data_IF_336593449304
#
_entry.id   IF_336593449304
#
_cell.length_a   1.000
_cell.length_b   1.000
_cell.length_c   1.000
_cell.angle_alpha   90.00
_cell.angle_beta   90.00
_cell.angle_gamma   90.00
#
_symmetry.space_group_name_H-M   'P 1'
#
loop_
_entity.id
_entity.type
_entity.pdbx_description
1 polymer ?
#
# COMPACT_ATOMS: atom_id res chain seq x y z
N UNK A 1 5.66 30.69 -67.22
CA UNK A 1 5.27 32.03 -65.49
C UNK A 1 5.46 31.03 -64.76
N UNK A 2 6.10 30.71 -63.78
CA UNK A 2 5.54 30.08 -62.86
C UNK A 2 5.36 30.52 -61.07
N UNK A 3 4.39 30.83 -61.07
CA UNK A 3 3.87 30.92 -59.85
C UNK A 3 4.58 30.52 -58.77
N UNK A 4 5.63 30.46 -57.74
CA UNK A 4 5.74 29.68 -56.50
C UNK A 4 4.82 30.23 -55.06
N UNK A 5 3.85 29.32 -55.18
CA UNK A 5 3.31 29.96 -53.72
C UNK A 5 3.97 28.96 -53.12
N UNK A 6 4.62 30.26 -52.20
CA UNK A 6 4.89 30.36 -50.58
C UNK A 6 4.04 29.46 -49.58
N UNK A 7 3.44 28.40 -49.27
CA UNK A 7 3.03 27.83 -48.03
C UNK A 7 4.02 28.05 -46.70
N UNK A 8 3.70 29.32 -46.05
CA UNK A 8 3.79 29.61 -44.62
C UNK A 8 3.44 28.40 -43.64
N UNK A 9 3.84 27.44 -43.70
CA UNK A 9 3.32 26.40 -42.99
C UNK A 9 3.69 27.23 -41.46
N UNK A 10 2.67 27.46 -40.74
CA UNK A 10 2.53 28.29 -39.00
C UNK A 10 2.11 26.47 -38.21
N UNK A 11 3.68 26.56 -37.73
CA UNK A 11 3.64 25.15 -36.39
C UNK A 11 3.04 25.58 -35.51
N UNK A 12 1.61 25.55 -35.25
CA UNK A 12 1.18 25.40 -33.79
C UNK A 12 1.61 24.32 -32.78
N UNK A 13 2.82 24.93 -32.23
CA UNK A 13 2.78 23.65 -31.15
C UNK A 13 2.16 24.01 -30.18
N UNK A 14 1.40 23.10 -29.92
CA UNK A 14 0.42 22.56 -28.82
C UNK A 14 1.33 22.21 -27.60
N UNK A 15 1.23 22.99 -26.69
CA UNK A 15 2.35 22.87 -25.72
C UNK A 15 1.46 22.08 -24.64
N UNK A 16 1.18 20.68 -24.87
CA UNK A 16 0.52 19.52 -23.57
C UNK A 16 1.57 19.94 -22.51
N UNK A 17 0.89 20.70 -21.33
CA UNK A 17 1.31 20.41 -19.80
C UNK A 17 0.54 19.57 -19.80
N UNK A 18 0.98 18.09 -19.58
CA UNK A 18 1.05 17.20 -18.86
C UNK A 18 1.01 17.78 -17.36
N UNK A 19 -0.20 17.66 -17.02
CA UNK A 19 -0.16 17.63 -15.38
C UNK A 19 -0.35 16.44 -14.58
N UNK A 20 0.90 16.02 -14.55
CA UNK A 20 1.73 15.20 -13.52
C UNK A 20 0.57 15.62 -12.25
N UNK A 21 -0.50 15.33 -11.74
CA UNK A 21 -1.34 15.23 -10.64
C UNK A 21 -0.41 13.92 -9.75
N UNK A 22 0.91 14.78 -8.80
CA UNK A 22 1.40 13.54 -7.65
C UNK A 22 0.11 13.56 -7.05
N UNK A 23 -0.56 12.40 -7.32
CA UNK A 23 -1.32 11.75 -5.85
C UNK A 23 0.13 10.85 -5.21
N UNK A 24 0.38 12.01 -4.51
CA UNK A 24 0.43 11.01 -3.15
C UNK A 24 0.40 9.53 -3.04
N UNK A 25 0.97 8.79 -3.90
CA UNK A 25 0.74 7.14 -3.98
C UNK A 25 1.72 7.08 -2.90
N UNK A 26 0.83 6.46 -1.67
CA UNK A 26 1.71 5.87 -0.55
C UNK A 26 2.09 4.62 -1.16
N UNK A 27 3.23 4.75 -1.47
CA UNK A 27 4.23 3.85 -2.33
C UNK A 27 4.08 2.50 -1.47
N UNK A 28 3.56 1.57 -2.05
CA UNK A 28 3.18 0.05 -1.68
C UNK A 28 5.01 -0.44 -1.65
N UNK A 29 5.05 -0.60 -0.26
CA UNK A 29 6.71 -1.50 -0.41
C UNK A 29 6.64 -2.53 -0.41
N UNK A 30 7.26 -3.67 -1.01
CA UNK A 30 7.30 -4.98 -0.81
C UNK A 30 8.93 -5.46 -0.68
N UNK A 31 8.83 -6.96 -0.20
CA UNK A 31 9.88 -7.42 0.01
C UNK A 31 10.05 -8.75 -0.75
N UNK A 32 11.05 -9.18 -1.47
CA UNK A 32 11.26 -10.44 -2.55
C UNK A 32 11.63 -11.01 -1.56
N UNK A 33 10.64 -12.42 -1.62
CA UNK A 33 11.76 -13.81 -0.72
C UNK A 33 11.73 -14.76 -1.43
N UNK A 34 12.70 -15.32 -2.40
CA UNK A 34 12.60 -16.74 -3.34
C UNK A 34 11.31 -15.97 -4.51
N UNK A 35 10.66 -16.84 -5.21
CA UNK A 35 9.30 -16.74 -5.63
C UNK A 35 8.05 -15.95 -4.84
N UNK A 36 8.47 -15.38 -3.75
CA UNK A 36 7.57 -14.71 -3.03
C UNK A 36 7.66 -13.46 -3.09
N UNK A 37 6.77 -12.51 -2.98
CA UNK A 37 6.78 -10.90 -2.88
C UNK A 37 5.46 -10.38 -1.63
N UNK A 38 6.53 -10.04 -0.56
CA UNK A 38 5.57 -9.51 0.38
C UNK A 38 5.17 -7.97 0.49
N UNK A 39 3.97 -7.45 -0.17
CA UNK A 39 3.80 -6.13 -0.37
C UNK A 39 3.06 -6.36 1.42
N UNK A 40 3.81 -4.69 1.60
CA UNK A 40 2.99 -3.99 2.79
C UNK A 40 2.66 -2.68 2.70
N UNK A 41 1.66 -2.00 3.21
CA UNK A 41 1.84 -0.79 3.58
C UNK A 41 0.77 -0.22 4.93
N UNK A 42 0.96 0.68 5.22
CA UNK A 42 0.07 1.57 6.35
C UNK A 42 -0.21 2.76 5.93
N UNK A 43 -1.52 2.53 6.38
CA UNK A 43 -2.26 3.96 5.67
C UNK A 43 -3.06 4.46 7.00
N UNK A 44 -3.82 5.67 6.75
CA UNK A 44 -5.26 6.05 7.08
C UNK A 44 -6.82 5.46 6.81
N UNK A 45 -7.22 5.12 8.00
CA UNK A 45 -8.95 4.28 7.81
C UNK A 45 -9.21 5.13 6.81
N UNK A 46 -9.37 6.47 7.07
CA UNK A 46 -10.05 7.78 6.34
C UNK A 46 -9.96 7.74 4.68
N UNK A 47 -8.93 6.70 3.86
CA UNK A 47 -8.99 6.58 2.95
C UNK A 47 -9.47 5.44 2.21
N UNK A 48 -10.49 4.42 3.06
CA UNK A 48 -11.65 3.39 3.10
C UNK A 48 -12.04 3.99 2.44
N UNK A 49 -13.17 3.56 1.46
CA UNK A 49 -14.54 4.11 0.92
C UNK A 49 -15.59 3.78 2.02
N UNK A 50 -16.54 4.11 2.62
CA UNK A 50 -17.82 4.13 3.23
C UNK A 50 -18.27 2.50 3.44
N UNK A 51 -18.29 1.90 2.17
CA UNK A 51 -18.78 0.73 1.57
C UNK A 51 -17.54 -0.24 1.71
N UNK A 52 -16.39 0.11 1.58
CA UNK A 52 -15.48 -0.62 2.05
C UNK A 52 -14.98 -1.27 3.47
N UNK A 53 -15.52 -0.11 4.07
CA UNK A 53 -14.84 -0.12 5.46
C UNK A 53 -16.50 -0.79 6.26
N UNK A 54 -17.38 -0.94 5.65
CA UNK A 54 -18.58 -1.46 6.14
C UNK A 54 -18.98 -2.68 6.08
N UNK A 55 -18.68 -3.22 4.53
CA UNK A 55 -18.48 -4.98 4.11
C UNK A 55 -17.39 -5.36 5.33
N UNK A 56 -16.89 -4.64 6.16
CA UNK A 56 -15.41 -5.42 6.24
C UNK A 56 -14.85 -5.26 7.97
N UNK A 57 -16.38 -4.60 8.57
CA UNK A 57 -16.13 -3.96 9.75
C UNK A 57 -15.46 -3.88 10.08
N UNK A 58 -15.02 -2.18 9.62
CA UNK A 58 -13.94 -1.23 9.78
C UNK A 58 -14.32 -0.09 10.04
N UNK A 59 -13.63 0.21 11.28
CA UNK A 59 -14.20 1.90 11.41
C UNK A 59 -13.18 2.79 10.93
N UNK A 60 -13.71 3.58 10.32
CA UNK A 60 -13.13 5.02 9.19
C UNK A 60 -12.78 6.41 10.39
N UNK A 61 -11.71 6.55 10.59
CA UNK A 61 -11.10 7.62 11.48
C UNK A 61 -10.09 8.33 11.38
N UNK A 62 -9.80 9.86 11.45
CA UNK A 62 -8.74 10.37 11.60
C UNK A 62 -7.71 9.56 12.05
N UNK A 63 -8.10 9.38 13.26
CA UNK A 63 -7.08 9.00 14.27
C UNK A 63 -6.95 7.28 14.26
N UNK A 64 -7.14 6.57 13.22
CA UNK A 64 -7.13 4.94 12.76
C UNK A 64 -6.80 4.75 11.50
N UNK A 65 -5.62 3.73 11.67
CA UNK A 65 -4.91 3.35 10.79
C UNK A 65 -5.40 1.95 10.41
N UNK A 66 -4.56 1.42 9.20
CA UNK A 66 -4.86 -0.19 8.90
C UNK A 66 -3.26 -0.34 8.27
N UNK A 67 -2.83 -1.84 8.94
CA UNK A 67 -1.62 -2.36 8.24
C UNK A 67 -2.56 -3.03 7.08
N UNK A 68 -2.08 -3.13 5.90
CA UNK A 68 -2.01 -3.99 4.76
C UNK A 68 -0.81 -5.10 4.21
N UNK A 69 -0.97 -6.20 4.41
CA UNK A 69 0.12 -7.19 4.35
C UNK A 69 -0.82 -8.31 3.16
N UNK A 70 -0.10 -8.31 1.85
CA UNK A 70 -0.71 -9.06 1.27
C UNK A 70 0.77 -10.12 0.25
N UNK A 71 0.70 -11.38 0.19
CA UNK A 71 1.90 -12.18 -0.20
C UNK A 71 1.53 -12.75 -1.15
N UNK A 72 2.22 -12.33 -2.88
CA UNK A 72 2.34 -13.08 -3.72
C UNK A 72 3.39 -14.39 -3.93
N UNK A 73 3.00 -15.11 -4.88
CA UNK A 73 4.08 -16.08 -5.31
C UNK A 73 3.56 -16.42 -7.11
N UNK A 74 4.96 -15.88 -7.51
CA UNK A 74 5.61 -15.49 -8.85
C UNK A 74 5.18 -16.70 -9.31
N UNK A 75 4.26 -17.36 -10.40
CA UNK A 75 4.50 -18.23 -11.90
C UNK A 75 5.12 -18.32 -12.68
N UNK A 76 5.82 -19.60 -13.10
CA UNK A 76 6.87 -19.74 -14.42
C UNK A 76 6.67 -18.75 -15.74
N UNK A 77 4.93 -18.41 -15.74
CA UNK A 77 4.76 -17.09 -16.64
C UNK A 77 5.66 -15.99 -16.46
N UNK A 78 5.64 -15.39 -15.49
CA UNK A 78 6.20 -14.35 -14.98
C UNK A 78 4.52 -13.63 -14.43
N UNK A 79 3.81 -13.89 -14.14
CA UNK A 79 2.55 -14.05 -13.08
C UNK A 79 2.45 -14.22 -11.65
N UNK A 80 1.98 -13.01 -10.98
CA UNK A 80 1.73 -13.22 -10.03
C UNK A 80 0.20 -14.14 -9.18
N UNK A 81 0.32 -15.02 -8.38
CA UNK A 81 -1.28 -15.11 -7.70
C UNK A 81 -0.87 -14.60 -6.31
N UNK A 82 -2.53 -14.50 -5.33
CA UNK A 82 -2.67 -14.31 -4.31
C UNK A 82 -2.25 -15.69 -3.25
N UNK A 83 -1.64 -15.66 -2.25
CA UNK A 83 -0.95 -16.41 -1.30
C UNK A 83 -1.82 -16.22 0.25
N UNK A 84 -2.09 -17.17 0.61
CA UNK A 84 -3.11 -17.34 2.10
C UNK A 84 -1.07 -17.13 3.21
N UNK A 85 -1.42 -16.16 3.94
CA UNK A 85 -0.70 -16.27 5.15
C UNK A 85 -1.21 -16.02 6.49
N UNK A 86 -0.05 -16.10 7.47
CA UNK A 86 -0.27 -15.67 8.50
C UNK A 86 0.65 -14.70 9.09
N UNK A 87 -0.19 -13.21 9.20
CA UNK A 87 0.56 -12.22 10.21
C UNK A 87 0.56 -12.03 11.48
N UNK A 88 1.34 -11.32 11.61
CA UNK A 88 1.53 -11.54 13.56
C UNK A 88 2.71 -9.74 13.34
N UNK A 89 2.34 -9.25 14.59
CA UNK A 89 3.29 -7.92 14.58
C UNK A 89 2.38 -6.83 15.68
N UNK A 90 3.50 -6.15 15.80
CA UNK A 90 2.69 -4.82 16.40
C UNK A 90 3.25 -3.64 16.62
N UNK A 91 3.30 -2.55 16.72
CA UNK A 91 3.86 -1.29 16.09
C UNK A 91 4.21 -0.11 17.76
N UNK A 92 5.09 0.38 17.26
CA UNK A 92 5.20 1.17 18.41
C UNK A 92 5.56 2.75 17.83
N UNK A 93 5.48 3.95 18.94
CA UNK A 93 5.84 4.99 18.84
C UNK A 93 7.14 5.21 19.76
N UNK A 94 7.42 6.59 19.68
CA UNK A 94 8.34 7.09 19.97
C UNK A 94 9.00 6.85 21.53
N UNK A 95 7.95 6.88 22.32
CA UNK A 95 7.75 6.73 23.74
C UNK A 95 7.79 4.94 23.95
N UNK A 96 8.29 4.36 23.09
CA UNK A 96 8.47 2.69 23.09
C UNK A 96 6.82 1.39 23.68
N UNK A 97 5.67 2.32 23.75
CA UNK A 97 4.38 1.54 24.00
C UNK A 97 4.27 0.67 22.59
N UNK A 98 4.04 -0.61 22.92
CA UNK A 98 3.57 -1.06 21.96
C UNK A 98 2.64 -1.40 21.64
N UNK A 99 1.52 -1.53 20.49
CA UNK A 99 0.20 -1.65 20.21
C UNK A 99 0.61 -2.99 19.69
N UNK A 100 0.14 -4.32 20.01
CA UNK A 100 -0.66 -5.31 19.42
C UNK A 100 -1.46 -5.41 18.53
N UNK A 101 -0.91 -5.66 17.06
CA UNK A 101 -2.20 -5.84 16.10
C UNK A 101 -2.84 -7.59 15.57
N UNK A 102 -3.93 -7.01 15.30
CA UNK A 102 -4.68 -8.16 14.88
C UNK A 102 -5.30 -8.31 13.64
N UNK A 103 -4.65 -8.70 12.83
CA UNK A 103 -4.74 -9.62 11.55
C UNK A 103 -6.16 -10.21 11.64
N UNK A 104 -7.33 -9.61 10.37
CA UNK A 104 -7.95 -10.31 9.65
C UNK A 104 -7.90 -10.70 7.96
N UNK A 105 -7.69 -11.70 7.58
CA UNK A 105 -8.16 -11.94 6.22
C UNK A 105 -9.00 -11.72 5.34
N UNK A 106 -9.11 -10.54 4.23
CA UNK A 106 -10.18 -10.48 3.26
C UNK A 106 -9.72 -10.98 2.02
N UNK A 107 -10.61 -11.47 1.43
CA UNK A 107 -10.80 -12.13 0.06
C UNK A 107 -11.52 -10.60 -0.93
N UNK A 108 -11.06 -10.50 -2.10
CA UNK A 108 -11.59 -9.52 -2.87
C UNK A 108 -10.87 -10.20 -4.52
N UNK A 109 -11.87 -11.03 -5.05
CA UNK A 109 -11.58 -11.56 -5.96
C UNK A 109 -10.68 -12.48 -6.23
N UNK A 110 -9.58 -11.80 -7.20
CA UNK A 110 -7.89 -12.62 -6.91
C UNK A 110 -6.98 -12.02 -6.10
N UNK A 111 -7.30 -11.09 -5.31
CA UNK A 111 -6.73 -10.77 -4.17
C UNK A 111 -7.27 -11.17 -2.85
N UNK A 112 -6.12 -11.21 -1.75
CA UNK A 112 -6.10 -11.64 -0.67
C UNK A 112 -4.86 -10.36 0.72
N UNK A 113 -5.93 -9.61 1.23
CA UNK A 113 -5.51 -9.14 2.06
C UNK A 113 -5.42 -9.49 3.58
N UNK A 114 -4.13 -9.07 4.57
CA UNK A 114 -4.59 -9.01 5.66
C UNK A 114 -3.93 -7.72 6.38
N UNK A 115 -5.56 -7.65 7.15
CA UNK A 115 -5.67 -6.21 7.52
C UNK A 115 -5.54 -5.87 8.33
N UNK A 116 -5.17 -5.24 9.79
CA UNK A 116 -4.66 -5.17 11.13
C UNK A 116 -5.07 -3.39 11.34
N UNK A 117 -5.96 -2.82 12.78
CA UNK A 117 -6.17 -1.69 12.51
C UNK A 117 -5.18 -1.47 13.66
N UNK A 118 -4.81 0.01 13.60
CA UNK A 118 -4.11 1.07 14.79
C UNK A 118 -4.13 2.07 15.04
N UNK A 119 -4.29 2.46 16.37
CA UNK A 119 -3.89 3.54 16.75
C UNK A 119 -2.94 4.96 16.23
N UNK A 120 -3.12 5.70 15.15
CA UNK A 120 -1.95 6.66 14.25
C UNK A 120 -2.03 7.91 15.53
N UNK A 121 -0.68 8.08 15.67
CA UNK A 121 -0.17 9.15 16.58
C UNK A 121 0.47 10.29 15.43
N UNK A 122 -0.17 11.93 15.64
CA UNK A 122 0.40 12.63 14.88
C UNK A 122 1.28 13.13 14.64
N UNK A 123 2.03 13.21 13.73
CA UNK A 123 3.00 13.86 13.97
C UNK A 123 4.68 12.78 14.16
N UNK A 124 4.09 11.55 14.66
CA UNK A 124 5.37 10.99 15.35
C UNK A 124 5.72 9.50 14.67
N UNK A 125 7.11 8.76 14.29
CA UNK A 125 6.91 7.90 13.48
C UNK A 125 6.92 6.91 14.03
N UNK A 126 5.94 6.48 13.73
CA UNK A 126 5.55 4.36 14.39
C UNK A 126 6.81 3.16 13.29
N UNK A 127 7.04 2.73 14.49
CA UNK A 127 7.62 1.63 13.78
C UNK A 127 6.55 0.58 13.74
N UNK A 128 6.99 -0.10 12.81
CA UNK A 128 5.80 -1.73 12.61
C UNK A 128 6.98 -2.45 11.96
N UNK A 129 7.06 -3.88 13.37
CA UNK A 129 7.44 -4.82 13.35
C UNK A 129 6.13 -6.31 13.03
N UNK A 130 6.45 -6.81 11.79
CA UNK A 130 6.17 -7.51 11.53
C UNK A 130 6.52 -9.16 11.24
N UNK A 131 6.00 -10.27 11.16
CA UNK A 131 6.15 -11.91 10.94
C UNK A 131 5.19 -11.96 10.28
N UNK A 132 5.71 -12.63 8.89
CA UNK A 132 5.05 -13.60 8.10
C UNK A 132 5.41 -14.41 7.73
N UNK A 133 3.93 -15.57 7.98
CA UNK A 133 4.06 -16.71 7.64
C UNK A 133 3.53 -17.16 6.66
N UNK A 134 3.84 -17.54 5.23
CA UNK A 134 3.10 -17.92 4.27
C UNK A 134 3.53 -19.32 3.56
N UNK A 135 4.41 -20.21 4.13
CA UNK A 135 4.94 -21.21 3.94
C UNK A 135 5.35 -21.86 5.60
N UNK A 136 4.34 -22.95 5.93
CA UNK A 136 4.33 -23.70 6.65
C UNK A 136 5.44 -24.31 7.35
N UNK A 137 6.34 -24.79 6.53
CA UNK A 137 7.26 -25.64 6.46
C UNK A 137 8.67 -24.21 6.56
N UNK A 138 8.51 -23.02 6.52
CA UNK A 138 9.70 -21.91 6.25
C UNK A 138 9.51 -21.19 7.73
N UNK A 139 10.63 -20.66 8.03
CA UNK A 139 10.58 -19.45 9.46
C UNK A 139 9.60 -18.26 8.73
N UNK A 140 9.33 -17.77 9.58
CA UNK A 140 8.68 -16.51 9.68
C UNK A 140 9.40 -15.69 8.61
N UNK A 141 8.98 -14.78 7.70
CA UNK A 141 9.44 -13.50 7.56
C UNK A 141 9.74 -12.68 8.23
N UNK A 142 10.79 -11.68 8.55
CA UNK A 142 10.52 -10.72 9.52
C UNK A 142 10.27 -9.33 8.24
N UNK A 143 9.40 -8.48 8.69
CA UNK A 143 8.92 -7.16 8.08
C UNK A 143 8.82 -5.68 8.79
N UNK A 144 9.99 -5.38 8.85
CA UNK A 144 9.77 -3.84 9.61
C UNK A 144 9.91 -2.76 9.01
N UNK A 145 9.37 -1.74 9.23
CA UNK A 145 9.32 -0.30 8.55
C UNK A 145 9.05 0.64 9.67
N UNK A 146 8.90 1.93 9.10
CA UNK A 146 8.77 3.08 9.77
C UNK A 146 8.21 4.52 9.05
N UNK A 147 7.08 4.30 9.47
CA UNK A 147 6.57 5.68 8.86
C UNK A 147 5.82 6.71 9.73
N UNK A 148 5.51 7.84 9.33
CA UNK A 148 5.06 9.02 9.77
C UNK A 148 3.84 9.55 9.54
N UNK A 149 2.60 9.75 9.90
CA UNK A 149 1.98 9.70 9.77
C UNK A 149 1.04 11.66 10.30
N UNK A 150 0.32 12.13 9.38
CA UNK A 150 0.01 13.50 9.43
C UNK A 150 -1.42 13.66 9.61
N UNK A 151 -2.21 13.51 10.57
CA UNK A 151 -3.29 14.01 10.24
C UNK A 151 -4.38 15.17 10.05
N UNK A 152 -4.75 15.37 8.91
CA UNK A 152 -5.57 16.17 8.64
C UNK A 152 -6.90 16.47 9.54
N UNK A 153 -6.66 17.65 10.07
CA UNK A 153 -7.83 18.62 10.82
C UNK A 153 -9.05 19.28 9.93
#
# INVERSE_FOLDING_TARGET
MFRRLMMSAALVGTLFATIFATTAAYAEQFARVGDYEIHYSAVSSSFLTPEVAQANNLQRSANRGLVNVSVRERQEDGSTRAVNASVQGHVSGLTGVQESLSFRTVHDGDATYHLAPFTMREDESMRFELSVRYDRNAAPEPVNFIQRFYIDR
#
